data_IF_141959840950
#
_entry.id   IF_141959840950
#
_cell.length_a   1.000
_cell.length_b   1.000
_cell.length_c   1.000
_cell.angle_alpha   90.00
_cell.angle_beta   90.00
_cell.angle_gamma   90.00
#
_symmetry.space_group_name_H-M   'P 1'
#
loop_
_entity.id
_entity.type
_entity.pdbx_description
1 polymer ?
#
# COMPACT_ATOMS: atom_id res chain seq x y z
N UNK A 1 -19.47 -36.67 -18.61
CA UNK A 1 -18.09 -36.23 -18.51
C UNK A 1 -17.58 -35.32 -17.55
N UNK A 2 -18.03 -33.63 -17.96
CA UNK A 2 -17.46 -32.37 -16.72
C UNK A 2 -17.29 -32.74 -15.57
N UNK A 3 -18.47 -33.55 -14.54
CA UNK A 3 -18.85 -33.57 -13.04
C UNK A 3 -18.15 -34.49 -12.87
N UNK A 4 -17.17 -35.92 -14.04
CA UNK A 4 -16.44 -36.99 -13.42
C UNK A 4 -15.20 -36.24 -13.27
N UNK A 5 -14.89 -35.59 -14.82
CA UNK A 5 -13.35 -34.99 -14.99
C UNK A 5 -13.43 -33.85 -13.41
N UNK A 6 -14.18 -33.23 -13.03
CA UNK A 6 -14.03 -32.48 -11.80
C UNK A 6 -13.96 -33.77 -10.50
N UNK A 7 -14.82 -34.53 -10.46
CA UNK A 7 -14.35 -35.32 -9.63
C UNK A 7 -13.31 -36.10 -9.32
N UNK A 8 -12.81 -36.55 -10.47
CA UNK A 8 -11.62 -36.56 -10.98
C UNK A 8 -10.37 -35.54 -10.28
N UNK A 9 -10.18 -34.48 -10.37
CA UNK A 9 -9.76 -33.38 -10.00
C UNK A 9 -8.89 -32.94 -11.36
N UNK A 10 -9.72 -33.03 -12.36
CA UNK A 10 -9.20 -32.33 -13.64
C UNK A 10 -9.98 -31.68 -13.72
N UNK A 11 -9.31 -30.03 -13.87
CA UNK A 11 -10.31 -28.84 -14.39
C UNK A 11 -10.37 -28.79 -16.32
N UNK A 12 -11.62 -29.34 -16.60
CA UNK A 12 -12.03 -29.13 -17.80
C UNK A 12 -11.52 -27.57 -18.66
N UNK A 13 -10.70 -27.59 -19.73
CA UNK A 13 -10.59 -25.94 -20.44
C UNK A 13 -11.53 -25.41 -21.54
N UNK A 14 -12.71 -26.90 -21.39
CA UNK A 14 -13.98 -25.85 -21.68
C UNK A 14 -14.88 -26.41 -20.78
N UNK A 15 -16.44 -26.24 -20.45
CA UNK A 15 -17.21 -26.52 -20.09
C UNK A 15 -18.39 -27.52 -20.92
N UNK A 16 -18.12 -27.26 -21.94
CA UNK A 16 -19.07 -27.93 -22.90
C UNK A 16 -18.71 -29.68 -23.91
N UNK A 17 -17.36 -29.29 -24.19
CA UNK A 17 -16.72 -30.28 -25.04
C UNK A 17 -15.79 -29.99 -24.41
N UNK A 18 -14.55 -31.03 -23.35
CA UNK A 18 -13.44 -30.48 -22.88
C UNK A 18 -12.50 -31.94 -23.51
N UNK A 19 -11.69 -30.91 -24.27
CA UNK A 19 -10.86 -31.99 -25.04
C UNK A 19 -9.46 -31.70 -24.58
N UNK A 20 -9.21 -30.95 -23.51
CA UNK A 20 -8.20 -30.70 -23.00
C UNK A 20 -8.64 -30.47 -21.38
N UNK A 21 -7.55 -30.97 -20.18
CA UNK A 21 -7.93 -30.58 -18.82
C UNK A 21 -6.59 -30.05 -18.74
N UNK A 22 -6.36 -29.91 -16.95
CA UNK A 22 -5.13 -29.79 -16.45
C UNK A 22 -5.57 -30.32 -15.08
N UNK A 23 -4.73 -30.79 -14.27
CA UNK A 23 -5.16 -31.22 -12.91
C UNK A 23 -5.33 -29.68 -11.82
N UNK A 24 -5.86 -30.70 -10.80
CA UNK A 24 -6.14 -29.56 -9.56
C UNK A 24 -4.55 -29.12 -8.76
N UNK A 25 -3.51 -29.84 -9.12
CA UNK A 25 -2.45 -29.87 -8.18
C UNK A 25 -1.47 -28.87 -9.35
N UNK A 26 -1.44 -29.09 -10.57
CA UNK A 26 -0.87 -28.04 -11.48
C UNK A 26 -1.41 -26.67 -11.12
N UNK A 27 -2.96 -26.83 -10.85
CA UNK A 27 -3.16 -24.99 -10.75
C UNK A 27 -2.99 -24.91 -9.66
N UNK A 28 -3.16 -25.67 -8.25
CA UNK A 28 -2.57 -25.29 -7.38
C UNK A 28 -1.26 -24.65 -6.91
N UNK A 29 0.05 -25.49 -7.66
CA UNK A 29 1.47 -25.36 -7.96
C UNK A 29 1.32 -23.93 -8.70
N UNK A 30 0.50 -24.05 -9.79
CA UNK A 30 0.93 -22.31 -10.64
C UNK A 30 0.24 -21.40 -9.37
N UNK A 31 -0.42 -21.50 -8.98
CA UNK A 31 -1.18 -20.37 -8.42
C UNK A 31 -0.25 -20.01 -6.97
N UNK A 32 0.31 -20.70 -6.39
CA UNK A 32 1.15 -20.15 -5.14
C UNK A 32 2.38 -19.99 -6.25
N UNK A 33 2.83 -20.31 -6.86
CA UNK A 33 4.18 -20.20 -7.76
C UNK A 33 4.00 -18.20 -8.49
N UNK A 34 2.46 -18.28 -8.70
CA UNK A 34 2.49 -16.86 -9.37
C UNK A 34 2.38 -16.10 -7.76
N UNK A 35 1.22 -16.26 -6.86
CA UNK A 35 1.33 -15.67 -5.97
C UNK A 35 2.63 -15.13 -4.88
N UNK A 36 3.64 -16.41 -5.09
CA UNK A 36 4.91 -16.02 -3.80
C UNK A 36 5.90 -15.47 -5.09
N UNK A 37 6.01 -16.42 -6.06
CA UNK A 37 7.36 -15.98 -6.97
C UNK A 37 7.36 -14.71 -7.78
N UNK A 38 5.90 -14.61 -8.16
CA UNK A 38 5.33 -13.42 -9.45
C UNK A 38 5.57 -14.23 -10.72
N UNK A 39 5.86 -15.50 -10.59
CA UNK A 39 5.69 -16.09 -12.01
C UNK A 39 5.08 -16.31 -13.12
N UNK A 40 5.35 -15.29 -14.01
CA UNK A 40 4.18 -15.76 -15.43
C UNK A 40 3.98 -16.87 -15.88
N UNK A 41 2.40 -16.60 -16.40
CA UNK A 41 2.18 -17.53 -16.80
C UNK A 41 2.78 -18.65 -17.83
N UNK A 42 3.49 -17.20 -18.77
CA UNK A 42 4.41 -17.90 -20.34
C UNK A 42 5.85 -18.48 -19.18
N UNK A 43 6.18 -18.44 -18.30
CA UNK A 43 7.31 -19.03 -17.93
C UNK A 43 6.92 -20.34 -17.29
N UNK A 44 6.01 -20.22 -16.26
CA UNK A 44 5.58 -21.71 -16.08
C UNK A 44 5.32 -22.78 -16.99
N UNK A 45 4.57 -22.24 -17.72
CA UNK A 45 4.15 -23.25 -19.02
C UNK A 45 5.09 -23.84 -19.79
N UNK A 46 6.11 -22.84 -20.48
CA UNK A 46 7.56 -22.75 -20.52
C UNK A 46 8.27 -24.13 -19.76
N UNK A 47 8.39 -23.98 -18.82
CA UNK A 47 9.21 -25.01 -17.59
C UNK A 47 8.44 -26.55 -18.16
N UNK A 48 7.12 -26.26 -17.71
CA UNK A 48 6.41 -27.41 -18.35
C UNK A 48 6.62 -28.17 -19.27
N UNK A 49 6.88 -27.53 -20.47
CA UNK A 49 7.48 -28.08 -22.15
C UNK A 49 8.71 -28.32 -21.92
N UNK A 50 9.81 -27.67 -21.39
CA UNK A 50 10.95 -28.20 -20.63
C UNK A 50 11.23 -29.65 -19.98
N UNK A 51 10.64 -29.61 -19.27
CA UNK A 51 10.64 -31.01 -18.46
C UNK A 51 10.14 -31.89 -19.07
N UNK A 52 9.17 -31.17 -20.25
CA UNK A 52 8.50 -33.11 -21.13
C UNK A 52 9.94 -33.39 -22.40
N UNK A 53 10.37 -32.52 -22.52
CA UNK A 53 11.15 -32.19 -23.87
C UNK A 53 12.23 -30.96 -23.85
N UNK A 54 13.14 -30.78 -23.13
CA UNK A 54 13.99 -29.99 -22.90
C UNK A 54 15.07 -29.77 -24.04
N UNK A 55 15.48 -30.85 -24.60
CA UNK A 55 16.19 -31.35 -26.19
C UNK A 55 15.79 -30.57 -27.27
N UNK A 56 14.65 -30.35 -27.40
CA UNK A 56 13.54 -30.24 -28.32
C UNK A 56 13.44 -31.22 -29.63
N UNK A 57 13.39 -32.43 -29.14
CA UNK A 57 13.03 -33.61 -30.24
C UNK A 57 11.88 -33.97 -30.85
N UNK A 58 10.90 -33.54 -30.02
CA UNK A 58 9.78 -33.75 -30.62
C UNK A 58 8.42 -32.56 -30.45
N UNK A 59 7.89 -31.68 -31.11
CA UNK A 59 6.60 -31.16 -31.23
C UNK A 59 5.89 -31.47 -30.40
N UNK A 60 5.09 -30.88 -29.83
CA UNK A 60 3.61 -31.11 -28.71
C UNK A 60 2.57 -29.94 -29.30
N UNK A 61 1.75 -30.12 -29.02
CA UNK A 61 0.63 -29.22 -29.10
C UNK A 61 0.37 -27.93 -28.53
N UNK A 62 0.28 -27.20 -28.69
CA UNK A 62 0.51 -25.55 -27.53
C UNK A 62 -0.90 -25.70 -27.21
N UNK A 63 -0.86 -25.42 -25.94
CA UNK A 63 -2.09 -25.29 -24.84
C UNK A 63 -2.18 -24.02 -24.27
N UNK A 64 -1.13 -23.65 -24.13
CA UNK A 64 -0.65 -22.54 -23.27
C UNK A 64 -2.11 -21.14 -23.30
N UNK A 65 -2.80 -21.12 -23.96
CA UNK A 65 -4.09 -19.96 -24.28
C UNK A 65 -5.23 -20.89 -23.36
N UNK A 66 -5.20 -22.41 -23.48
CA UNK A 66 -6.11 -23.00 -22.86
C UNK A 66 -5.63 -22.98 -21.34
N UNK A 67 -4.44 -23.34 -20.98
CA UNK A 67 -4.04 -23.02 -19.26
C UNK A 67 -3.96 -21.63 -19.18
N UNK A 68 -3.92 -20.39 -20.01
CA UNK A 68 -4.11 -19.37 -19.39
C UNK A 68 -5.15 -18.94 -19.05
N UNK A 69 -6.34 -19.18 -19.28
CA UNK A 69 -8.30 -19.68 -19.38
C UNK A 69 -8.12 -19.85 -18.07
N UNK A 70 -7.77 -21.16 -17.65
CA UNK A 70 -7.94 -22.03 -16.99
C UNK A 70 -7.27 -21.40 -15.47
N UNK A 71 -6.20 -21.20 -15.25
CA UNK A 71 -5.68 -20.32 -14.45
C UNK A 71 -6.07 -19.03 -14.09
N UNK A 72 -6.65 -18.24 -14.98
CA UNK A 72 -7.52 -17.17 -14.39
C UNK A 72 -9.14 -17.78 -13.78
N UNK A 73 -9.51 -18.49 -14.13
CA UNK A 73 -10.69 -19.08 -14.13
C UNK A 73 -10.92 -19.43 -12.30
N UNK A 74 -9.46 -20.32 -12.51
CA UNK A 74 -9.01 -21.10 -11.15
C UNK A 74 -8.69 -20.12 -10.17
N UNK A 75 -8.41 -18.87 -10.32
CA UNK A 75 -8.00 -17.73 -9.22
C UNK A 75 -9.22 -17.14 -8.69
N UNK A 76 -10.03 -16.61 -9.81
CA UNK A 76 -11.41 -16.19 -10.06
C UNK A 76 -12.16 -17.25 -8.43
N UNK A 77 -11.84 -18.30 -8.85
CA UNK A 77 -13.06 -19.42 -7.89
C UNK A 77 -12.09 -19.75 -6.87
N UNK A 78 -11.07 -19.50 -6.68
CA UNK A 78 -10.31 -19.15 -5.11
C UNK A 78 -10.83 -18.03 -4.32
N UNK A 79 -11.29 -17.06 -5.19
CA UNK A 79 -11.61 -15.79 -4.58
C UNK A 79 -12.97 -16.13 -4.09
N UNK A 80 -14.17 -16.51 -5.09
CA UNK A 80 -15.46 -16.96 -4.84
C UNK A 80 -15.49 -17.73 -3.42
N UNK A 81 -14.72 -18.90 -3.57
CA UNK A 81 -14.56 -19.59 -2.20
C UNK A 81 -13.99 -18.75 -0.80
N UNK A 82 -13.08 -17.87 -1.17
CA UNK A 82 -12.55 -16.79 -0.05
C UNK A 82 -13.65 -16.06 0.26
N UNK A 83 -14.56 -15.51 -0.62
CA UNK A 83 -15.43 -14.60 -0.25
C UNK A 83 -16.95 -15.61 0.27
N UNK A 84 -16.63 -16.87 0.32
CA UNK A 84 -18.22 -17.63 0.88
C UNK A 84 -19.42 -17.45 -0.55
N UNK A 85 -18.93 -17.09 -1.54
CA UNK A 85 -20.34 -16.86 -2.59
C UNK A 85 -20.68 -18.22 -3.45
N UNK A 86 -20.10 -19.54 -3.27
CA UNK A 86 -20.38 -20.55 -3.66
C UNK A 86 -21.29 -21.31 -2.79
N UNK A 87 -21.02 -20.70 -1.36
CA UNK A 87 -21.81 -21.23 -0.19
C UNK A 87 -23.33 -20.38 -0.09
N UNK A 88 -23.24 -19.47 -0.60
CA UNK A 88 -24.38 -17.90 -0.54
C UNK A 88 -26.02 -19.32 -1.05
N UNK A 89 -26.67 -19.64 0.02
CA UNK A 89 -27.84 -20.33 -0.24
C UNK A 89 -29.32 -19.42 -0.88
N UNK A 90 -28.99 -18.15 -0.98
CA UNK A 90 -29.66 -16.78 -1.09
C UNK A 90 -29.46 -16.18 -2.12
N UNK A 91 -28.22 -15.86 -2.84
CA UNK A 91 -28.10 -14.92 -3.49
C UNK A 91 -26.91 -15.95 -4.41
N UNK A 92 -27.26 -15.95 -5.74
CA UNK A 92 -26.55 -16.13 -6.69
C UNK A 92 -24.74 -15.57 -6.94
N UNK A 93 -24.01 -16.01 -7.51
CA UNK A 93 -22.64 -15.76 -7.71
C UNK A 93 -22.48 -14.24 -8.74
N UNK A 94 -23.57 -14.06 -9.56
CA UNK A 94 -23.80 -12.83 -10.08
C UNK A 94 -24.36 -12.16 -8.74
N UNK A 95 -24.99 -11.74 -8.51
CA UNK A 95 -25.38 -11.25 -7.45
C UNK A 95 -24.09 -10.48 -6.46
N UNK A 96 -23.02 -10.92 -6.60
CA UNK A 96 -21.96 -10.29 -5.62
C UNK A 96 -22.04 -8.75 -5.82
N UNK A 97 -22.04 -8.20 -4.64
CA UNK A 97 -22.16 -6.28 -5.11
C UNK A 97 -20.73 -5.88 -4.65
N UNK A 98 -20.46 -4.84 -5.02
CA UNK A 98 -18.70 -4.21 -5.24
C UNK A 98 -18.16 -4.14 -3.73
N UNK A 99 -16.45 -4.77 -3.97
CA UNK A 99 -15.74 -4.76 -2.80
C UNK A 99 -16.37 -6.05 -1.64
N UNK A 100 -17.07 -6.82 -2.13
CA UNK A 100 -17.77 -7.97 -1.39
C UNK A 100 -16.49 -9.21 -1.13
N UNK A 101 -15.54 -9.18 -2.20
CA UNK A 101 -14.83 -10.36 -2.13
C UNK A 101 -13.30 -9.43 -1.36
N UNK A 102 -13.24 -8.52 -0.98
CA UNK A 102 -12.56 -7.52 -0.51
C UNK A 102 -12.01 -8.31 1.01
N UNK A 103 -11.05 -8.51 1.63
CA UNK A 103 -10.54 -8.67 2.87
C UNK A 103 -10.50 -7.62 3.37
N UNK A 104 -11.30 -7.23 4.57
CA UNK A 104 -11.14 -6.27 5.18
C UNK A 104 -10.93 -6.32 6.51
N UNK A 105 -9.93 -5.31 6.91
CA UNK A 105 -9.24 -5.36 8.54
C UNK A 105 -9.83 -5.51 9.51
N UNK A 106 -10.24 -6.51 10.37
CA UNK A 106 -10.68 -6.89 11.63
C UNK A 106 -10.47 -5.47 12.80
N UNK A 107 -9.05 -4.99 12.50
CA UNK A 107 -8.55 -4.30 13.77
C UNK A 107 -8.74 -2.89 12.98
N UNK A 108 -9.38 -2.34 11.84
CA UNK A 108 -9.33 -1.11 11.41
C UNK A 108 -10.79 -0.81 11.87
N UNK A 109 -11.20 0.73 12.82
CA UNK A 109 -12.16 1.32 12.59
C UNK A 109 -13.51 1.44 11.81
N UNK A 110 -14.41 0.76 12.21
CA UNK A 110 -15.71 0.53 11.45
C UNK A 110 -16.79 0.61 12.19
N UNK A 111 -17.14 1.72 11.40
CA UNK A 111 -18.42 1.76 11.54
C UNK A 111 -19.90 0.75 11.80
N UNK A 112 -21.01 0.48 12.57
CA UNK A 112 -21.74 -0.77 13.23
C UNK A 112 -21.20 -2.32 12.84
N UNK A 113 -19.41 -2.18 13.09
CA UNK A 113 -18.65 -3.18 12.90
C UNK A 113 -18.25 -3.76 14.49
N UNK A 114 -17.25 -2.31 14.78
CA UNK A 114 -16.67 -2.77 15.88
C UNK A 114 -15.80 -1.82 16.45
N UNK A 115 -16.78 0.18 16.21
CA UNK A 115 -17.30 1.26 16.64
C UNK A 115 -17.96 1.24 17.98
N UNK A 116 -17.79 1.47 18.85
CA UNK A 116 -19.29 1.86 19.84
C UNK A 116 -19.52 3.05 19.42
N UNK A 117 -21.34 2.71 19.53
CA UNK A 117 -22.49 3.64 18.88
C UNK A 117 -21.96 5.21 19.25
N UNK A 118 -21.66 5.42 20.51
CA UNK A 118 -21.09 6.66 20.79
C UNK A 118 -19.72 7.42 20.58
N UNK A 119 -18.67 6.48 20.07
CA UNK A 119 -17.38 6.64 19.47
C UNK A 119 -17.41 8.30 19.15
N UNK A 120 -17.98 8.88 18.11
CA UNK A 120 -18.06 10.13 17.99
C UNK A 120 -17.99 10.72 19.02
N UNK A 121 -18.76 11.01 20.26
CA UNK A 121 -18.92 11.49 21.90
C UNK A 121 -17.87 11.31 22.52
N UNK A 122 -16.69 10.75 22.31
CA UNK A 122 -15.54 10.28 22.53
C UNK A 122 -14.50 11.57 22.97
N UNK A 123 -14.49 11.91 24.29
CA UNK A 123 -13.73 12.70 25.02
C UNK A 123 -11.90 12.83 23.65
N UNK A 124 -11.77 13.98 23.47
CA UNK A 124 -10.80 14.46 22.94
C UNK A 124 -9.62 13.35 22.82
N UNK A 125 -9.03 13.30 24.23
CA UNK A 125 -7.84 12.75 24.82
C UNK A 125 -8.53 11.53 24.11
N UNK A 126 -9.32 10.43 23.89
CA UNK A 126 -9.53 9.56 23.57
C UNK A 126 -9.98 8.73 22.20
N UNK A 127 -10.23 10.36 21.36
CA UNK A 127 -10.26 9.73 20.09
C UNK A 127 -9.79 9.14 19.03
N UNK A 128 -7.87 8.91 19.58
CA UNK A 128 -6.68 8.01 19.13
C UNK A 128 -7.42 6.91 18.62
N UNK A 129 -8.20 6.27 19.76
CA UNK A 129 -8.34 5.16 19.83
C UNK A 129 -9.33 4.42 18.07
N UNK A 130 -10.02 5.51 17.57
CA UNK A 130 -10.84 5.35 16.93
C UNK A 130 -10.33 5.98 15.74
N UNK A 131 -9.26 6.67 15.45
CA UNK A 131 -8.55 6.94 14.33
C UNK A 131 -8.51 6.01 13.40
N UNK A 132 -9.02 6.44 11.59
CA UNK A 132 -8.21 5.47 10.83
C UNK A 132 -7.30 5.82 10.14
N UNK A 133 -5.94 5.40 10.23
CA UNK A 133 -4.77 5.51 9.61
C UNK A 133 -5.08 4.75 7.84
N UNK A 134 -5.04 5.96 6.86
CA UNK A 134 -5.04 5.55 5.79
C UNK A 134 -3.19 6.16 5.00
N UNK A 135 -2.87 5.24 4.52
CA UNK A 135 -1.52 5.70 3.84
C UNK A 135 -1.74 5.57 2.01
N UNK A 136 -1.18 6.42 1.91
CA UNK A 136 -1.61 6.61 0.34
C UNK A 136 -0.45 7.18 -0.15
N UNK A 137 0.50 6.73 -1.06
CA UNK A 137 1.31 6.70 -1.91
C UNK A 137 1.24 6.90 -2.94
N UNK A 138 1.27 8.47 -3.83
CA UNK A 138 1.69 8.82 -4.99
C UNK A 138 2.72 8.33 -6.23
N UNK A 139 4.02 7.88 -5.75
CA UNK A 139 4.91 7.19 -6.15
C UNK A 139 4.86 5.92 -6.75
N UNK A 140 4.57 5.35 -6.46
CA UNK A 140 4.18 3.54 -7.21
C UNK A 140 3.61 3.49 -8.13
N UNK A 141 3.70 3.23 -9.06
CA UNK A 141 3.22 2.94 -10.19
C UNK A 141 3.54 1.46 -11.24
N UNK A 142 1.96 1.21 -11.39
CA UNK A 142 1.76 -0.09 -12.16
C UNK A 142 1.71 0.34 -13.51
N UNK A 143 2.52 0.02 -14.35
CA UNK A 143 2.37 0.41 -15.66
C UNK A 143 1.74 -1.19 -16.48
N UNK A 144 0.94 -0.67 -17.72
CA UNK A 144 0.50 -1.89 -18.38
C UNK A 144 0.34 -1.21 -19.82
N UNK A 145 0.86 -1.77 -21.11
CA UNK A 145 0.52 -2.02 -22.20
C UNK A 145 -0.73 -2.10 -22.84
N UNK A 146 -0.67 -0.68 -23.91
CA UNK A 146 -2.17 -1.27 -24.73
C UNK A 146 -2.40 -1.97 -25.67
N UNK A 147 -2.78 -3.77 -25.04
CA UNK A 147 -2.70 -4.34 -25.97
C UNK A 147 -3.97 -5.10 -26.10
N UNK A 148 -5.09 -4.61 -24.78
CA UNK A 148 -6.49 -5.13 -25.54
C UNK A 148 -7.77 -4.26 -24.95
N UNK A 149 -8.94 -4.90 -25.09
CA UNK A 149 -9.56 -3.65 -24.78
C UNK A 149 -10.42 -4.59 -23.71
N UNK A 150 -11.31 -4.16 -22.46
CA UNK A 150 -12.79 -4.56 -22.11
C UNK A 150 -13.37 -5.86 -22.81
N UNK A 151 -14.06 -5.50 -23.97
CA UNK A 151 -14.77 -5.76 -24.99
C UNK A 151 -14.26 -7.34 -24.97
N UNK A 152 -12.96 -6.93 -25.58
CA UNK A 152 -11.97 -7.95 -26.10
C UNK A 152 -11.20 -9.42 -24.52
N UNK A 153 -11.10 -8.58 -23.29
CA UNK A 153 -10.39 -9.33 -22.11
C UNK A 153 -11.98 -8.39 -21.05
N UNK A 154 -12.76 -8.80 -21.20
CA UNK A 154 -13.28 -8.40 -20.06
C UNK A 154 -13.24 -9.24 -18.41
N UNK A 155 -13.39 -8.39 -17.49
CA UNK A 155 -12.73 -9.18 -15.82
C UNK A 155 -14.25 -9.83 -15.63
N UNK A 156 -13.69 -10.96 -14.68
CA UNK A 156 -14.70 -12.08 -14.38
C UNK A 156 -15.40 -11.41 -12.81
N UNK A 157 -14.66 -10.66 -12.07
CA UNK A 157 -15.37 -9.67 -10.73
C UNK A 157 -14.66 -8.38 -10.66
N UNK A 158 -14.11 -7.74 -12.18
CA UNK A 158 -14.16 -6.01 -11.60
C UNK A 158 -15.14 -5.75 -10.97
N UNK A 159 -14.66 -4.76 -9.90
CA UNK A 159 -15.24 -4.12 -8.81
C UNK A 159 -16.14 -5.28 -7.66
N UNK A 160 -15.72 -6.31 -7.73
CA UNK A 160 -16.16 -6.92 -6.63
C UNK A 160 -15.23 -7.18 -5.13
N UNK A 161 -13.97 -6.93 -5.79
CA UNK A 161 -12.97 -6.80 -4.38
C UNK A 161 -11.96 -5.23 -4.59
N UNK A 162 -10.59 -5.22 -4.48
CA UNK A 162 -10.17 -4.09 -4.60
C UNK A 162 -10.12 -3.09 -5.53
N UNK A 163 -10.00 -3.60 -7.09
CA UNK A 163 -10.74 -2.86 -8.44
C UNK A 163 -11.68 -2.54 -8.08
N UNK A 164 -11.98 -1.13 -8.26
CA UNK A 164 -13.47 -0.91 -8.79
C UNK A 164 -13.83 -0.88 -10.12
N UNK A 165 -14.99 -0.49 -10.35
CA UNK A 165 -15.69 -0.81 -11.22
C UNK A 165 -15.21 0.32 -12.62
N UNK A 166 -14.95 -0.84 -13.85
CA UNK A 166 -14.61 0.21 -14.62
C UNK A 166 -15.49 1.56 -15.45
N UNK A 167 -16.40 1.54 -15.59
CA UNK A 167 -17.51 2.08 -16.44
C UNK A 167 -17.17 3.47 -15.22
N UNK A 168 -18.21 3.50 -14.17
CA UNK A 168 -18.14 4.29 -12.99
C UNK A 168 -16.73 5.27 -12.70
N UNK A 169 -15.47 4.41 -12.82
CA UNK A 169 -14.64 5.18 -12.70
C UNK A 169 -14.27 5.75 -13.78
N UNK A 170 -14.18 5.76 -14.61
CA UNK A 170 -13.77 6.60 -16.23
C UNK A 170 -14.69 7.60 -16.71
N UNK A 171 -16.26 7.49 -15.95
CA UNK A 171 -16.84 8.30 -16.15
C UNK A 171 -16.34 9.58 -14.75
N UNK A 172 -16.00 9.32 -13.60
CA UNK A 172 -15.37 9.89 -12.57
C UNK A 172 -14.10 10.68 -12.96
N UNK A 173 -13.33 9.89 -14.06
CA UNK A 173 -12.21 10.50 -14.17
C UNK A 173 -12.02 11.65 -15.28
N UNK A 174 -13.58 11.70 -16.49
CA UNK A 174 -13.63 12.36 -17.37
C UNK A 174 -14.00 13.66 -16.60
N UNK A 175 -14.66 13.86 -15.79
CA UNK A 175 -15.14 14.47 -15.17
C UNK A 175 -14.46 15.47 -13.96
N UNK A 176 -13.40 14.86 -13.23
CA UNK A 176 -12.48 15.37 -12.34
C UNK A 176 -11.25 15.81 -12.94
N UNK A 177 -10.96 15.11 -14.52
CA UNK A 177 -10.16 16.28 -15.11
C UNK A 177 -10.08 17.45 -15.73
N UNK A 178 -11.26 17.71 -15.65
CA UNK A 178 -12.17 19.08 -15.68
C UNK A 178 -12.60 19.68 -14.58
N UNK A 179 -12.52 19.40 -13.49
CA UNK A 179 -12.61 19.79 -12.22
C UNK A 179 -11.27 20.71 -11.69
N UNK A 180 -11.65 21.96 -11.55
CA UNK A 180 -10.79 22.73 -10.40
C UNK A 180 -11.07 22.47 -8.88
N UNK A 181 -12.37 21.96 -8.34
CA UNK A 181 -12.78 21.59 -7.34
C UNK A 181 -13.06 20.05 -6.81
N UNK A 182 -13.21 19.85 -5.83
CA UNK A 182 -13.49 18.08 -6.03
C UNK A 182 -14.97 18.36 -5.31
N UNK A 183 -15.76 17.16 -6.14
CA UNK A 183 -17.20 17.56 -6.16
C UNK A 183 -17.96 17.70 -4.59
N UNK A 184 -18.91 18.43 -4.10
CA UNK A 184 -19.45 18.44 -2.60
C UNK A 184 -19.85 17.01 -1.75
N UNK A 185 -19.94 16.23 -2.21
CA UNK A 185 -20.04 14.64 -2.09
C UNK A 185 -18.73 14.33 -1.63
N UNK A 186 -17.62 14.13 -2.28
CA UNK A 186 -16.23 13.55 -2.23
C UNK A 186 -15.01 14.93 -1.22
N UNK A 187 -15.80 16.26 -1.01
CA UNK A 187 -15.31 17.01 -0.16
C UNK A 187 -15.25 16.46 1.25
N UNK A 188 -14.12 16.26 1.96
CA UNK A 188 -14.22 15.69 3.22
C UNK A 188 -15.27 16.37 4.13
N UNK A 189 -16.25 15.84 4.82
CA UNK A 189 -17.76 16.52 6.00
C UNK A 189 -17.16 17.56 6.35
N UNK A 190 -15.99 17.10 6.78
CA UNK A 190 -15.09 18.19 7.73
C UNK A 190 -13.82 18.30 7.11
N UNK A 191 -13.06 19.07 6.14
CA UNK A 191 -11.61 18.95 6.48
C UNK A 191 -10.70 18.46 8.26
N UNK A 192 -11.40 19.11 9.36
CA UNK A 192 -10.79 18.85 10.92
C UNK A 192 -11.19 17.67 11.18
N UNK A 193 -11.81 16.56 10.26
CA UNK A 193 -11.89 15.49 10.69
C UNK A 193 -10.54 14.01 10.16
N UNK A 194 -9.83 15.30 8.91
CA UNK A 194 -8.68 14.62 8.72
C UNK A 194 -7.29 15.51 8.72
N UNK A 195 -6.03 14.60 9.77
CA UNK A 195 -5.10 15.25 10.06
C UNK A 195 -3.73 14.44 8.54
N UNK A 196 -3.58 14.97 7.99
CA UNK A 196 -2.83 14.87 7.04
C UNK A 196 -1.42 14.81 7.72
N UNK A 197 -0.75 13.74 7.29
CA UNK A 197 1.09 13.72 8.27
C UNK A 197 1.53 13.09 7.18
N UNK A 198 3.19 13.19 7.57
CA UNK A 198 3.93 12.44 6.55
C UNK A 198 4.80 11.26 7.66
N UNK A 199 5.09 10.24 7.19
CA UNK A 199 5.68 8.88 8.24
C UNK A 199 6.99 9.93 8.26
N UNK A 200 7.53 9.10 9.98
CA UNK A 200 8.61 9.50 10.58
C UNK A 200 10.01 9.61 9.92
N UNK A 201 10.59 8.76 9.17
CA UNK A 201 11.45 8.88 8.34
C UNK A 201 11.39 9.48 7.02
N UNK A 202 9.82 10.05 6.65
CA UNK A 202 9.74 10.41 4.71
C UNK A 202 10.11 12.06 5.41
N UNK A 203 9.27 12.27 6.21
CA UNK A 203 9.51 13.72 6.93
C UNK A 203 10.84 14.28 7.09
N UNK A 204 11.99 13.60 7.69
CA UNK A 204 12.80 14.35 7.36
C UNK A 204 13.91 14.80 5.71
N UNK A 205 13.42 14.09 5.12
CA UNK A 205 13.97 14.85 3.52
C UNK A 205 12.93 16.26 3.29
N UNK A 206 11.88 16.44 4.10
CA UNK A 206 11.18 17.78 3.72
C UNK A 206 12.03 18.95 4.12
N UNK A 207 11.68 20.30 3.82
CA UNK A 207 11.89 21.55 4.97
C UNK A 207 11.44 21.20 6.07
N UNK A 208 11.44 22.53 7.01
CA UNK A 208 11.70 22.56 8.62
C UNK A 208 10.01 23.21 8.43
N UNK A 209 9.58 23.93 7.65
CA UNK A 209 8.40 24.26 7.47
C UNK A 209 7.22 23.09 7.95
N UNK A 210 7.57 21.98 6.50
CA UNK A 210 6.70 20.67 6.40
C UNK A 210 7.46 20.07 7.58
N UNK A 211 8.22 19.91 8.31
CA UNK A 211 8.60 18.45 9.80
C UNK A 211 7.27 19.19 10.68
N UNK A 212 7.84 20.77 10.75
CA UNK A 212 6.67 20.96 12.14
C UNK A 212 5.20 20.97 12.04
N UNK A 213 4.91 20.75 11.19
CA UNK A 213 3.10 20.72 10.41
C UNK A 213 2.87 19.66 10.13
N UNK A 214 3.68 18.64 9.61
CA UNK A 214 3.18 17.66 8.91
C UNK A 214 3.79 16.44 9.28
N UNK A 215 4.71 16.51 11.01
CA UNK A 215 5.78 15.17 11.39
C UNK A 215 4.53 14.45 11.79
N UNK A 216 4.17 12.84 11.69
CA UNK A 216 3.87 12.17 12.64
C UNK A 216 3.46 11.72 13.59
N UNK A 217 5.32 12.40 14.08
CA UNK A 217 6.10 12.53 15.80
C UNK A 217 5.02 13.07 16.87
N UNK A 218 4.79 14.52 16.28
CA UNK A 218 3.67 15.66 16.70
C UNK A 218 2.01 15.28 16.83
N UNK A 219 2.06 14.34 15.94
CA UNK A 219 0.16 13.97 15.80
C UNK A 219 -0.36 13.59 17.13
N UNK A 220 -1.39 14.80 17.50
CA UNK A 220 -1.72 14.03 18.75
C UNK A 220 -2.66 12.43 18.22
N UNK A 221 -2.30 11.54 19.71
CA UNK A 221 -2.69 10.56 19.74
C UNK A 221 -1.92 9.28 18.87
N UNK A 222 -0.95 9.69 18.42
CA UNK A 222 -0.06 9.04 17.58
C UNK A 222 1.09 8.29 18.28
N UNK A 223 0.95 6.56 18.64
CA UNK A 223 2.04 6.43 19.17
C UNK A 223 3.68 6.25 18.91
N UNK A 224 4.09 5.18 19.07
CA UNK A 224 5.49 4.63 18.24
C UNK A 224 5.32 4.01 17.24
N UNK A 225 4.41 4.58 16.05
CA UNK A 225 4.61 3.75 15.32
C UNK A 225 5.32 4.50 13.72
N UNK A 226 6.05 3.66 13.00
CA UNK A 226 6.48 4.33 11.38
C UNK A 226 5.82 4.97 10.82
N UNK A 227 4.88 4.09 10.10
CA UNK A 227 3.96 5.18 9.28
C UNK A 227 4.03 4.54 7.94
N UNK A 228 5.19 3.28 7.91
CA UNK A 228 5.88 2.38 6.32
C UNK A 228 4.99 1.77 6.16
N UNK A 229 3.98 1.86 6.29
CA UNK A 229 3.23 0.79 5.91
C UNK A 229 2.68 0.12 4.29
N UNK A 230 2.97 1.22 3.57
CA UNK A 230 2.78 1.35 1.91
C UNK A 230 4.07 0.92 1.25
N UNK A 231 5.42 1.24 1.85
CA UNK A 231 6.61 1.04 1.50
C UNK A 231 6.73 -0.82 1.57
N UNK A 232 6.45 -0.77 2.40
CA UNK A 232 6.44 -2.90 2.92
C UNK A 232 5.61 -3.41 2.21
N UNK A 233 4.47 -2.87 1.77
CA UNK A 233 3.65 -3.21 0.52
C UNK A 233 3.64 -3.30 -0.48
N UNK A 234 4.62 -2.32 -1.14
CA UNK A 234 5.02 -2.37 -2.28
C UNK A 234 6.46 -2.87 -2.49
N UNK A 235 7.23 -3.68 -1.69
CA UNK A 235 8.17 -4.12 -1.46
C UNK A 235 7.63 -5.79 -2.18
N UNK A 236 6.43 -6.33 -1.29
CA UNK A 236 5.96 -7.59 -1.99
C UNK A 236 5.22 -7.18 -3.30
N UNK A 237 4.56 -6.11 -3.65
CA UNK A 237 3.39 -6.13 -4.99
C UNK A 237 3.86 -5.52 -5.98
N UNK A 238 5.52 -4.93 -5.60
CA UNK A 238 6.06 -3.86 -6.95
C UNK A 238 6.33 -5.20 -8.13
N UNK A 239 7.10 -6.45 -7.73
CA UNK A 239 7.18 -7.36 -8.87
C UNK A 239 6.45 -8.00 -10.10
N UNK A 240 5.20 -7.82 -9.19
CA UNK A 240 3.48 -8.32 -9.96
C UNK A 240 4.07 -7.13 -10.90
N UNK A 241 4.19 -6.19 -11.02
CA UNK A 241 4.34 -5.39 -12.48
C UNK A 241 4.81 -6.00 -13.35
N UNK A 242 5.87 -6.17 -13.69
CA UNK A 242 6.26 -7.53 -14.56
C UNK A 242 5.26 -8.57 -15.41
N UNK A 243 4.95 -8.96 -14.50
CA UNK A 243 3.82 -10.03 -14.67
C UNK A 243 2.62 -9.83 -15.23
N UNK A 244 2.27 -8.58 -14.76
CA UNK A 244 0.86 -8.27 -15.33
C UNK A 244 1.06 -6.86 -16.54
N UNK A 245 2.04 -6.52 -16.90
CA UNK A 245 2.70 -5.38 -17.86
C UNK A 245 2.21 -5.64 -19.40
N UNK A 246 1.86 -6.82 -19.31
CA UNK A 246 1.26 -7.72 -20.99
C UNK A 246 0.41 -7.89 -20.73
N UNK A 247 -0.91 -8.17 -19.94
CA UNK A 247 -2.36 -8.60 -19.36
C UNK A 247 -3.07 -7.44 -20.10
N UNK A 248 -4.15 -7.75 -20.71
CA UNK A 248 -5.02 -7.10 -21.18
C UNK A 248 -5.54 -7.10 -20.00
N UNK A 249 -6.95 -5.96 -20.33
CA UNK A 249 -7.55 -5.07 -18.38
C UNK A 249 -8.25 -5.88 -17.43
N UNK A 250 -9.40 -6.80 -18.39
CA UNK A 250 -9.77 -7.81 -17.40
C UNK A 250 -8.84 -8.89 -17.02
N UNK A 251 -8.32 -9.11 -17.62
CA UNK A 251 -7.43 -10.16 -17.00
C UNK A 251 -6.12 -9.97 -16.02
N UNK A 252 -5.66 -8.23 -16.22
CA UNK A 252 -5.05 -7.53 -15.18
C UNK A 252 -5.77 -7.41 -14.02
N UNK A 253 -6.93 -6.83 -14.32
CA UNK A 253 -7.69 -6.42 -12.59
C UNK A 253 -7.32 -8.20 -11.89
N UNK A 254 -8.11 -9.30 -12.96
CA UNK A 254 -8.38 -10.35 -11.68
C UNK A 254 -7.16 -10.80 -10.92
N UNK A 255 -6.00 -10.58 -11.93
CA UNK A 255 -4.72 -10.63 -11.53
C UNK A 255 -4.15 -10.04 -9.86
N UNK A 256 -4.37 -8.64 -10.24
CA UNK A 256 -4.26 -8.24 -9.05
C UNK A 256 -4.95 -8.23 -7.82
N UNK A 257 -6.24 -8.35 -7.82
CA UNK A 257 -6.92 -8.64 -6.83
C UNK A 257 -7.11 -10.21 -6.13
N UNK A 258 -6.90 -10.60 -7.02
CA UNK A 258 -6.12 -12.14 -6.68
C UNK A 258 -4.58 -11.90 -5.52
N UNK A 259 -3.91 -11.42 -6.03
CA UNK A 259 -2.34 -11.02 -5.40
C UNK A 259 -2.63 -10.34 -4.05
N UNK A 260 -3.48 -9.22 -4.25
CA UNK A 260 -3.68 -8.27 -2.93
C UNK A 260 -4.66 -8.86 -2.11
N UNK A 261 -5.52 -9.80 -2.91
CA UNK A 261 -6.57 -10.91 -1.91
C UNK A 261 -5.95 -11.95 -1.13
N UNK A 262 -4.91 -12.27 -1.61
CA UNK A 262 -3.92 -13.51 -0.85
C UNK A 262 -3.04 -12.76 -0.05
N UNK A 263 -2.27 -11.54 -0.07
CA UNK A 263 -1.43 -10.80 0.40
C UNK A 263 -2.49 -10.30 2.18
N UNK A 264 -3.70 -10.18 1.90
CA UNK A 264 -4.59 -9.20 2.97
C UNK A 264 -5.15 -10.48 3.72
N UNK A 265 -5.06 -12.04 2.94
CA UNK A 265 -6.10 -13.00 3.64
C UNK A 265 -4.80 -13.43 4.51
N UNK A 266 -3.08 -13.57 4.01
CA UNK A 266 -2.26 -13.81 4.87
C UNK A 266 -2.38 -13.31 6.24
N UNK A 267 -2.26 -11.79 5.85
CA UNK A 267 -2.56 -10.78 6.97
C UNK A 267 -3.13 -10.71 8.07
N UNK A 268 -4.57 -11.04 7.31
CA UNK A 268 -5.71 -11.70 8.39
C UNK A 268 -5.50 -12.71 9.33
N UNK A 269 -4.85 -13.52 8.59
CA UNK A 269 -4.71 -15.50 9.32
C UNK A 269 -3.37 -14.89 10.52
N UNK A 270 -2.35 -14.28 9.85
CA UNK A 270 -1.62 -13.67 11.09
C UNK A 270 -1.65 -12.97 12.29
N UNK A 271 -2.73 -12.27 12.02
CA UNK A 271 -2.87 -10.92 12.67
C UNK A 271 -3.11 -10.87 14.27
N UNK A 272 -3.58 -12.53 14.53
CA UNK A 272 -3.99 -12.60 16.33
C UNK A 272 -2.32 -12.76 16.62
N UNK A 273 -1.14 -13.22 15.93
CA UNK A 273 0.05 -13.65 16.51
C UNK A 273 0.79 -12.47 16.46
N UNK A 274 0.22 -11.40 15.42
CA UNK A 274 1.37 -10.68 14.98
C UNK A 274 0.66 -9.65 16.64
N UNK A 275 -0.47 -9.18 16.67
CA UNK A 275 -1.07 -8.72 18.11
C UNK A 275 -0.49 -8.90 19.35
N UNK A 276 -0.48 -10.23 19.39
CA UNK A 276 -0.18 -10.48 21.15
C UNK A 276 1.77 -10.71 21.09
N UNK A 277 2.48 -11.02 19.99
CA UNK A 277 3.85 -10.66 19.71
C UNK A 277 3.87 -9.02 20.46
N UNK A 278 3.03 -7.99 19.29
CA UNK A 278 3.38 -6.39 19.45
C UNK A 278 2.53 -6.22 21.02
N UNK A 279 1.87 -6.74 21.62
CA UNK A 279 1.62 -6.21 23.10
C UNK A 279 2.36 -6.84 24.25
N UNK A 280 3.07 -7.64 23.78
CA UNK A 280 3.90 -8.04 25.12
C UNK A 280 5.29 -6.71 24.67
N UNK A 281 5.75 -6.81 23.46
CA UNK A 281 6.77 -5.87 23.18
C UNK A 281 6.43 -4.28 23.45
N UNK A 282 5.32 -3.84 23.60
CA UNK A 282 4.70 -2.27 23.82
C UNK A 282 4.70 -2.58 25.26
N UNK A 283 4.14 -3.35 26.40
CA UNK A 283 4.19 -3.65 27.60
C UNK A 283 5.69 -3.24 27.99
N UNK A 284 6.51 -3.83 27.42
CA UNK A 284 8.30 -4.38 28.14
C UNK A 284 8.57 -2.65 27.73
N UNK A 285 8.44 -2.06 26.87
CA UNK A 285 8.88 -0.64 26.20
C UNK A 285 8.08 0.46 26.97
N UNK A 286 6.68 0.15 27.20
CA UNK A 286 5.65 1.58 28.34
C UNK A 286 6.64 1.48 29.60
N UNK A 287 7.29 0.20 30.65
CA UNK A 287 7.33 0.25 31.48
C UNK A 287 9.04 1.27 31.85
N UNK A 288 9.62 0.85 30.63
CA UNK A 288 10.88 1.52 30.50
C UNK A 288 11.02 3.21 29.89
N UNK A 289 9.63 3.44 29.27
CA UNK A 289 9.34 4.63 28.98
C UNK A 289 8.67 5.63 29.85
N UNK A 290 7.90 4.42 30.55
CA UNK A 290 7.11 5.67 31.64
C UNK A 290 8.54 5.83 32.89
N UNK A 291 9.34 4.90 33.14
CA UNK A 291 10.66 5.16 33.99
C UNK A 291 11.14 6.23 33.57
N UNK A 292 11.33 6.52 32.74
CA UNK A 292 12.76 7.08 31.81
C UNK A 292 11.80 8.72 32.00
N UNK A 293 10.44 8.64 31.75
CA UNK A 293 9.66 10.01 31.33
C UNK A 293 9.74 10.62 32.73
N UNK A 294 8.99 9.64 34.17
CA UNK A 294 9.40 9.95 35.20
C UNK A 294 10.32 10.69 36.07
N UNK A 295 11.34 10.18 35.42
CA UNK A 295 13.14 10.70 35.75
C UNK A 295 13.11 11.88 35.21
N UNK A 296 12.80 12.02 34.23
CA UNK A 296 13.17 13.21 33.43
C UNK A 296 12.14 14.20 33.55
N UNK A 297 10.74 14.36 34.19
CA UNK A 297 9.95 15.30 34.67
C UNK A 297 10.21 15.61 36.03
N UNK A 298 10.97 14.63 37.03
CA UNK A 298 11.32 14.89 38.04
C UNK A 298 12.55 15.77 38.17
N UNK A 299 13.43 15.74 37.34
CA UNK A 299 14.48 16.94 37.13
C UNK A 299 14.12 17.74 36.99
N UNK A 300 13.08 17.95 35.55
CA UNK A 300 12.64 19.37 35.21
C UNK A 300 11.42 20.14 35.52
N UNK A 301 11.09 19.76 36.95
CA UNK A 301 9.53 20.18 37.64
C UNK A 301 9.29 21.40 37.38
N UNK A 302 10.41 22.27 37.87
CA UNK A 302 10.55 24.16 37.71
C UNK A 302 9.76 24.43 36.00
N UNK A 303 10.15 23.14 35.22
CA UNK A 303 9.58 23.92 33.48
C UNK A 303 8.15 23.01 32.79
N UNK A 304 7.87 22.09 33.65
CA UNK A 304 7.16 21.07 33.75
C UNK A 304 5.62 21.83 33.07
N UNK A 305 5.23 22.53 33.81
CA UNK A 305 3.90 23.09 34.00
C UNK A 305 3.77 24.14 32.83
N UNK A 306 4.74 24.79 32.42
CA UNK A 306 5.19 25.67 31.53
C UNK A 306 5.18 25.40 30.37
N UNK A 307 5.96 24.10 29.89
CA UNK A 307 6.10 23.24 28.89
C UNK A 307 5.12 22.37 28.78
N UNK A 308 4.16 21.61 29.36
CA UNK A 308 2.64 21.16 29.59
C UNK A 308 1.87 22.08 28.90
N UNK A 309 1.81 23.20 29.37
CA UNK A 309 0.70 24.37 29.01
C UNK A 309 0.71 24.56 27.49
N UNK A 310 2.35 24.93 27.12
CA UNK A 310 2.66 24.97 25.79
C UNK A 310 2.02 24.40 25.04
N UNK A 311 1.99 22.87 25.13
CA UNK A 311 1.70 21.48 23.99
C UNK A 311 0.29 21.88 24.33
N UNK A 312 -0.43 21.71 25.51
CA UNK A 312 -2.07 21.61 25.22
C UNK A 312 -2.35 23.18 24.38
N UNK A 313 -2.05 23.96 24.94
CA UNK A 313 -2.47 25.14 24.02
C UNK A 313 -2.43 24.92 22.63
N UNK A 314 -1.54 24.77 21.78
CA UNK A 314 -0.95 24.43 20.55
C UNK A 314 -1.51 22.78 19.62
N UNK A 315 -1.72 22.17 20.50
CA UNK A 315 -3.08 20.90 20.53
C UNK A 315 -4.54 21.45 20.22
N UNK A 316 -4.65 22.86 21.33
CA UNK A 316 -6.00 22.94 20.70
C UNK A 316 -6.26 23.61 20.01
N UNK A 317 -5.63 24.69 19.64
CA UNK A 317 -5.30 26.19 18.80
C UNK A 317 -3.56 25.97 18.06
N UNK A 318 -3.72 25.36 16.83
CA UNK A 318 -2.49 25.34 15.88
C UNK A 318 -2.12 26.60 15.64
N UNK A 319 -2.75 27.91 15.96
CA UNK A 319 -2.75 29.51 15.41
C UNK A 319 -1.45 29.79 16.58
N UNK A 320 -1.84 28.99 18.05
CA UNK A 320 -0.70 29.46 18.68
C UNK A 320 0.81 29.09 18.54
N UNK A 321 1.97 30.00 19.55
CA UNK A 321 2.94 29.44 19.09
C UNK A 321 3.50 27.68 19.33
N UNK A 322 4.35 27.61 18.06
CA UNK A 322 4.50 25.83 18.48
C UNK A 322 5.58 25.38 18.89
N UNK A 323 5.33 24.98 19.83
CA UNK A 323 5.94 24.37 21.40
C UNK A 323 7.39 23.37 20.24
N UNK A 324 7.06 23.07 19.46
CA UNK A 324 8.25 22.21 18.69
C UNK A 324 9.31 22.97 17.50
N UNK A 325 9.21 23.96 16.99
CA UNK A 325 9.85 25.04 16.82
C UNK A 325 11.32 25.43 17.64
N UNK A 326 12.53 25.02 16.74
CA UNK A 326 13.52 25.69 17.55
C UNK A 326 13.86 26.81 17.12
N UNK A 327 14.27 27.43 18.01
CA UNK A 327 14.93 28.92 17.87
C UNK A 327 16.25 28.78 16.52
N UNK A 328 15.63 29.38 15.43
CA UNK A 328 16.83 29.57 14.39
C UNK A 328 18.12 30.12 15.04
N UNK A 329 18.90 29.85 16.05
CA UNK A 329 19.99 30.89 16.26
C UNK A 329 21.50 29.91 15.67
N UNK A 330 21.98 30.63 14.98
CA UNK A 330 23.03 30.30 14.33
C UNK A 330 22.92 30.25 12.83
N UNK A 331 24.48 30.34 12.13
CA UNK A 331 24.52 30.15 10.72
C UNK A 331 24.05 29.04 10.23
N UNK A 332 23.18 29.07 8.55
CA UNK A 332 22.83 28.15 8.29
C UNK A 332 23.97 26.91 7.68
N UNK A 333 24.10 25.38 7.29
CA UNK A 333 24.86 25.23 6.57
C UNK A 333 25.64 25.77 5.52
N UNK A 334 24.94 26.43 4.57
CA UNK A 334 25.37 27.53 3.60
C UNK A 334 25.98 28.48 3.74
N UNK A 335 26.15 28.99 4.37
CA UNK A 335 27.08 30.38 5.23
C UNK A 335 28.51 29.50 5.56
N UNK A 336 27.81 28.63 6.76
CA UNK A 336 28.99 27.93 7.09
C UNK A 336 30.12 27.28 5.62
N UNK A 337 28.85 26.70 5.03
CA UNK A 337 30.25 26.45 3.76
C UNK A 337 30.97 27.62 2.90
N UNK A 338 29.38 28.97 3.06
CA UNK A 338 29.77 30.44 2.15
C UNK A 338 31.37 30.42 2.79
N UNK A 339 31.30 30.41 4.59
CA UNK A 339 32.36 30.71 4.98
C UNK A 339 33.91 30.18 4.88
N UNK A 340 33.33 28.62 4.97
CA UNK A 340 34.80 28.42 4.59
C UNK A 340 35.59 28.58 3.21
N UNK A 341 34.21 28.37 2.05
CA UNK A 341 34.73 28.77 0.78
C UNK A 341 35.59 29.96 0.67
N UNK A 342 35.23 31.21 1.50
CA UNK A 342 35.75 32.42 1.67
C UNK A 342 37.26 31.97 2.25
N UNK A 343 37.05 31.13 2.95
CA UNK A 343 38.49 31.45 4.00
C UNK A 343 39.24 30.68 2.87
N UNK A 344 39.17 29.51 2.38
CA UNK A 344 39.90 28.63 1.61
C UNK A 344 40.42 29.80 0.01
N UNK A 345 39.76 30.84 -0.43
CA UNK A 345 39.68 31.61 -1.20
C UNK A 345 40.83 32.49 -0.89
N UNK A 346 40.66 32.98 0.69
CA UNK A 346 41.76 34.15 1.51
C UNK A 346 42.97 33.45 1.44
N UNK A 347 43.13 31.97 1.54
CA UNK A 347 44.53 31.42 1.89
C UNK A 347 45.21 30.79 0.36
N UNK A 348 44.29 31.61 -0.83
CA UNK A 348 45.58 31.06 -1.72
C UNK A 348 45.93 32.37 -2.36
N UNK A 349 47.36 32.33 -2.36
CA UNK A 349 48.02 33.10 -2.95
C UNK A 349 48.16 34.39 -4.32
N UNK A 350 47.56 36.00 -4.27
CA UNK A 350 47.99 36.52 -5.55
C UNK A 350 48.85 35.77 -6.17
N UNK A 351 49.02 35.16 -7.52
CA UNK A 351 49.68 34.95 -8.26
C UNK A 351 50.24 36.34 -8.88
N UNK A 352 51.32 36.59 -9.02
CA UNK A 352 52.31 37.70 -10.18
C UNK A 352 51.48 38.22 -10.88
N UNK A 353 51.16 39.60 -10.70
CA UNK A 353 50.50 40.42 -11.76
C UNK A 353 52.03 40.38 -13.13
N UNK A 354 51.70 39.79 -14.58
CA UNK A 354 51.77 39.65 -15.88
C UNK A 354 51.83 40.73 -16.28
N UNK A 355 53.18 41.62 -16.35
CA UNK A 355 53.90 42.55 -17.01
C UNK A 355 53.77 41.98 -18.67
N UNK A 356 53.78 42.48 -19.66
CA UNK A 356 53.61 41.90 -21.13
C UNK A 356 55.18 42.31 -21.37
N UNK A 357 56.01 41.22 -21.54
CA UNK A 357 57.33 41.47 -22.45
C UNK A 357 57.05 41.70 -23.33
N UNK A 358 58.12 42.58 -24.22
CA UNK A 358 57.86 42.77 -26.05
C UNK A 358 59.23 41.59 -26.10
N UNK A 359 59.09 41.62 -27.24
CA UNK A 359 59.98 41.07 -28.38
C UNK A 359 58.89 40.51 -29.47
N UNK A 360 59.50 40.71 -30.73
CA UNK A 360 60.91 40.98 -31.60
C UNK A 360 61.40 39.76 -32.20
#
# INVERSE_FOLDING_TARGET
>A
MRQQLLSSQWYPATAKVPQTCFTFRLLEHFHMMTLVGKITSYDYYRGLEKLTNNAGSFPFKNRYDSFRRVTREWCHLKSLKRGGRGNDGIRAIEQTTPGELAVLCPACPRESVNLPENWMRADRKKRFLYTLFLAVDACFRLKRKMVSSEVLDPGFGTGWSYMVPDEPYRRYLLEMTSATELPEEQKPRSLPDFQFVIPKLHIYGHTTDCQLKYSLNYAPGVGRTDGEGVERNWAGQGPIATSTTEMGPGSRHDALDDHWGSWNWQKLLGLGVLLSRRLKLASEWRDKQEAMYRSFTLNQAAHVPQWQQMVEEYEEDPTKPNPYEYDKEGITIQEVRAQLSAEELAKTPHGPSNEPSQLM
#
